data_IF_878910930564
#
_entry.id   IF_878910930564
#
_cell.length_a   1.000
_cell.length_b   1.000
_cell.length_c   1.000
_cell.angle_alpha   90.00
_cell.angle_beta   90.00
_cell.angle_gamma   90.00
#
_symmetry.space_group_name_H-M   'P 1'
#
loop_
_entity.id
_entity.type
_entity.pdbx_description
1 polymer ?
#
# COMPACT_ATOMS: atom_id res chain seq x y z
N UNK A 1 -15.24 44.07 -15.89
CA UNK A 1 -13.78 44.32 -15.70
C UNK A 1 -13.28 43.54 -14.80
N UNK A 2 -12.62 42.14 -14.84
CA UNK A 2 -11.85 41.72 -13.88
C UNK A 2 -10.94 40.62 -14.65
N UNK A 3 -9.77 40.85 -14.91
CA UNK A 3 -8.38 39.80 -15.75
C UNK A 3 -8.41 38.75 -14.89
N UNK A 4 -8.39 37.66 -14.96
CA UNK A 4 -8.12 36.74 -15.14
C UNK A 4 -6.59 36.38 -15.13
N UNK A 5 -5.50 36.65 -14.25
CA UNK A 5 -3.92 36.54 -14.47
C UNK A 5 -3.69 34.84 -14.48
N UNK A 6 -3.46 34.30 -15.50
CA UNK A 6 -2.97 33.25 -15.88
C UNK A 6 -1.57 33.12 -15.90
N UNK A 7 -0.73 33.33 -14.44
CA UNK A 7 0.57 32.32 -14.46
C UNK A 7 0.99 31.32 -15.31
N UNK A 8 1.41 31.70 -16.07
CA UNK A 8 2.05 30.36 -17.22
C UNK A 8 3.33 29.85 -16.21
N UNK A 9 2.84 28.26 -16.08
CA UNK A 9 3.48 27.56 -15.33
C UNK A 9 4.75 27.16 -16.42
N UNK A 10 6.18 27.73 -16.30
CA UNK A 10 7.54 27.51 -17.10
C UNK A 10 7.44 25.82 -16.95
N UNK A 11 6.77 25.12 -18.03
CA UNK A 11 7.07 23.56 -17.92
C UNK A 11 8.60 23.75 -18.29
N UNK A 12 9.48 23.31 -17.58
CA UNK A 12 11.08 23.55 -18.21
C UNK A 12 10.83 22.03 -19.18
N UNK A 13 10.88 21.97 -19.75
CA UNK A 13 11.05 20.93 -20.70
C UNK A 13 12.79 20.88 -20.38
N UNK A 14 12.88 19.47 -19.63
CA UNK A 14 13.97 18.16 -19.36
C UNK A 14 14.50 17.97 -20.73
N UNK A 15 15.02 18.32 -21.54
CA UNK A 15 15.56 17.89 -22.96
C UNK A 15 16.67 17.33 -22.93
N UNK A 16 16.45 16.18 -21.63
CA UNK A 16 17.23 14.65 -21.62
C UNK A 16 18.05 14.83 -23.52
N UNK A 17 19.37 15.34 -23.22
CA UNK A 17 19.92 15.03 -24.62
C UNK A 17 20.69 13.05 -24.08
N UNK A 18 20.23 12.46 -24.29
CA UNK A 18 20.87 11.33 -24.24
C UNK A 18 21.72 11.26 -25.14
N UNK A 19 22.95 10.94 -24.89
CA UNK A 19 24.35 10.25 -25.60
C UNK A 19 24.43 10.85 -26.89
N UNK A 20 24.88 11.73 -27.79
CA UNK A 20 25.28 11.43 -29.10
C UNK A 20 25.72 10.15 -29.40
N UNK A 21 25.56 9.91 -30.32
CA UNK A 21 25.27 8.29 -31.47
C UNK A 21 27.18 8.12 -30.87
N UNK A 22 27.68 7.19 -31.55
CA UNK A 22 29.20 7.15 -31.31
C UNK A 22 30.00 8.09 -32.52
N UNK A 23 31.03 8.46 -32.25
CA UNK A 23 31.65 9.89 -33.84
C UNK A 23 31.89 8.78 -34.48
N UNK A 24 31.48 9.25 -35.69
CA UNK A 24 30.85 9.26 -37.37
C UNK A 24 32.96 8.46 -37.40
N UNK A 25 32.87 7.06 -37.50
CA UNK A 25 33.75 6.45 -38.17
C UNK A 25 34.38 5.24 -37.41
N UNK A 26 33.49 4.60 -36.51
CA UNK A 26 33.79 3.42 -35.56
C UNK A 26 32.65 2.19 -36.56
N UNK A 27 33.44 1.34 -37.20
CA UNK A 27 33.27 0.20 -37.44
C UNK A 27 33.44 -0.45 -36.49
N UNK A 28 32.54 -0.25 -35.35
CA UNK A 28 32.80 -1.57 -34.05
C UNK A 28 31.44 -2.19 -34.03
N UNK A 29 31.22 -3.71 -34.34
CA UNK A 29 29.83 -4.29 -34.08
C UNK A 29 29.33 -4.20 -33.21
N UNK A 30 27.99 -3.51 -33.08
CA UNK A 30 27.25 -3.14 -32.19
C UNK A 30 26.84 -4.26 -31.50
N UNK A 31 27.60 -5.36 -30.86
CA UNK A 31 27.53 -5.96 -29.81
C UNK A 31 27.22 -4.95 -29.21
N UNK A 32 24.92 -4.67 -28.45
CA UNK A 32 24.93 -4.47 -27.25
C UNK A 32 25.61 -5.23 -26.19
N UNK A 33 26.50 -4.80 -25.71
CA UNK A 33 27.01 -5.64 -23.99
C UNK A 33 25.77 -5.38 -23.37
N UNK A 34 24.69 -6.45 -23.48
CA UNK A 34 23.74 -6.99 -22.75
C UNK A 34 24.21 -6.89 -21.49
N UNK A 35 24.27 -6.46 -20.94
CA UNK A 35 24.66 -5.82 -19.17
C UNK A 35 24.00 -7.26 -18.79
N UNK A 36 24.89 -8.05 -18.45
CA UNK A 36 24.38 -10.28 -17.55
C UNK A 36 23.32 -9.58 -16.70
N UNK A 37 23.29 -8.69 -15.78
CA UNK A 37 22.15 -7.91 -14.93
C UNK A 37 20.66 -7.26 -15.72
N UNK A 38 21.03 -6.84 -17.44
CA UNK A 38 19.76 -6.72 -17.44
C UNK A 38 19.17 -8.09 -18.24
N UNK A 39 19.89 -9.07 -18.73
CA UNK A 39 19.29 -10.14 -19.07
C UNK A 39 19.16 -11.16 -17.86
N UNK A 40 19.60 -10.97 -16.94
CA UNK A 40 18.97 -11.65 -15.93
C UNK A 40 17.46 -10.97 -15.12
N UNK A 41 17.52 -9.71 -15.34
CA UNK A 41 16.26 -9.02 -15.53
C UNK A 41 15.05 -9.30 -16.21
N UNK A 42 15.90 -9.28 -17.71
CA UNK A 42 14.43 -9.74 -18.31
C UNK A 42 14.02 -11.35 -18.01
N UNK A 43 15.23 -11.90 -18.01
CA UNK A 43 14.67 -13.51 -17.27
C UNK A 43 13.65 -13.41 -16.34
N UNK A 44 13.93 -12.73 -15.45
CA UNK A 44 13.04 -12.85 -14.32
C UNK A 44 11.78 -12.22 -14.38
N UNK A 45 12.10 -10.88 -15.75
CA UNK A 45 10.41 -10.33 -15.51
C UNK A 45 9.76 -11.40 -16.77
N UNK A 46 10.48 -11.78 -17.59
CA UNK A 46 10.00 -12.44 -18.27
C UNK A 46 10.51 -13.94 -18.52
N UNK A 47 10.33 -14.75 -17.76
CA UNK A 47 10.44 -15.92 -17.18
C UNK A 47 10.37 -17.26 -18.93
N UNK A 48 11.66 -17.63 -19.08
CA UNK A 48 11.93 -18.75 -20.45
C UNK A 48 10.94 -19.95 -20.20
N UNK A 49 10.24 -20.51 -19.02
CA UNK A 49 9.70 -21.49 -19.02
C UNK A 49 7.98 -21.17 -18.69
N UNK A 50 7.49 -19.98 -19.60
CA UNK A 50 6.18 -20.22 -19.57
C UNK A 50 5.56 -19.69 -21.26
N UNK A 51 5.40 -20.85 -21.71
CA UNK A 51 4.73 -21.10 -22.91
C UNK A 51 4.40 -19.88 -23.25
N UNK A 52 5.18 -18.99 -24.28
CA UNK A 52 5.24 -18.00 -25.04
C UNK A 52 4.26 -18.38 -25.91
N UNK A 53 3.32 -17.89 -26.22
CA UNK A 53 2.63 -18.42 -28.02
C UNK A 53 2.96 -18.06 -28.73
N UNK A 54 3.20 -18.74 -30.26
CA UNK A 54 3.48 -18.50 -31.31
C UNK A 54 4.20 -16.82 -32.12
N UNK A 55 3.56 -16.40 -31.01
CA UNK A 55 3.53 -14.51 -32.07
C UNK A 55 4.15 -14.05 -30.75
N UNK A 56 5.78 -14.05 -30.85
CA UNK A 56 6.88 -13.35 -30.19
C UNK A 56 5.88 -11.74 -30.31
N UNK A 57 6.21 -11.22 -28.44
CA UNK A 57 5.79 -10.22 -27.88
C UNK A 57 4.46 -10.20 -27.42
N UNK A 58 4.31 -11.33 -25.88
CA UNK A 58 3.30 -10.67 -25.08
C UNK A 58 4.04 -9.98 -24.00
N UNK A 59 3.99 -8.36 -24.02
CA UNK A 59 4.67 -7.57 -22.79
C UNK A 59 3.62 -8.10 -21.84
N UNK A 60 4.04 -8.31 -20.34
CA UNK A 60 2.62 -8.11 -19.18
C UNK A 60 1.95 -7.15 -19.51
N UNK A 61 1.57 -6.16 -20.59
CA UNK A 61 0.49 -5.51 -20.44
C UNK A 61 -0.65 -6.22 -21.50
N UNK A 62 -0.23 -7.52 -22.09
CA UNK A 62 -1.48 -7.75 -23.00
C UNK A 62 -2.15 -8.54 -21.85
N UNK A 63 -3.81 -8.13 -22.70
CA UNK A 63 -5.13 -8.51 -21.88
C UNK A 63 -5.50 -10.27 -21.74
N UNK A 64 -4.66 -11.01 -22.65
CA UNK A 64 -5.19 -11.49 -22.29
C UNK A 64 -4.13 -13.19 -22.78
N UNK A 65 -3.99 -14.26 -21.94
CA UNK A 65 -3.06 -15.20 -21.51
C UNK A 65 -3.59 -16.32 -21.67
N UNK A 66 -3.44 -17.42 -22.50
CA UNK A 66 -3.75 -18.49 -22.49
C UNK A 66 -3.39 -19.58 -21.83
N UNK A 67 -2.18 -19.36 -20.92
CA UNK A 67 -1.24 -19.92 -19.65
C UNK A 67 -2.46 -19.77 -18.63
N UNK A 68 -2.82 -18.74 -18.70
CA UNK A 68 -3.65 -18.15 -17.28
C UNK A 68 -4.91 -18.63 -17.27
N UNK A 69 -5.62 -18.39 -18.56
CA UNK A 69 -7.09 -19.40 -18.82
C UNK A 69 -6.91 -20.44 -18.91
N UNK A 70 -6.01 -21.47 -19.07
CA UNK A 70 -6.16 -23.07 -18.59
C UNK A 70 -5.64 -22.87 -17.55
N UNK A 71 -4.85 -22.69 -16.52
CA UNK A 71 -4.78 -22.30 -15.05
C UNK A 71 -6.05 -22.27 -14.45
N UNK A 72 -7.20 -21.01 -14.90
CA UNK A 72 -8.41 -20.90 -14.65
C UNK A 72 -9.39 -21.95 -14.83
N UNK A 73 -9.56 -21.96 -15.77
CA UNK A 73 -10.50 -23.34 -16.22
C UNK A 73 -10.29 -24.69 -16.00
N UNK A 74 -8.75 -24.93 -15.45
CA UNK A 74 -8.22 -26.34 -14.40
C UNK A 74 -8.75 -26.69 -12.81
N UNK A 75 -8.62 -24.69 -12.41
CA UNK A 75 -9.52 -24.66 -11.09
C UNK A 75 -10.83 -24.27 -10.81
N UNK A 76 -11.22 -24.23 -11.68
CA UNK A 76 -12.70 -23.30 -12.22
C UNK A 76 -13.90 -24.53 -11.86
N UNK A 77 -14.69 -24.54 -10.78
CA UNK A 77 -15.10 -25.75 -10.53
C UNK A 77 -16.92 -25.56 -11.24
N UNK A 78 -16.93 -24.28 -12.02
CA UNK A 78 -18.19 -24.12 -12.74
C UNK A 78 -18.16 -22.73 -12.69
N UNK A 79 -19.28 -21.77 -13.15
CA UNK A 79 -19.74 -20.28 -13.00
C UNK A 79 -20.43 -20.13 -12.01
N UNK A 80 -21.36 -21.36 -11.69
CA UNK A 80 -22.70 -21.09 -10.69
C UNK A 80 -21.87 -21.12 -9.13
N UNK A 81 -20.94 -22.04 -9.20
CA UNK A 81 -19.84 -22.50 -7.64
C UNK A 81 -19.20 -20.76 -7.70
N UNK A 82 -18.51 -20.63 -8.26
CA UNK A 82 -17.91 -19.28 -8.44
C UNK A 82 -18.29 -17.77 -7.92
N UNK A 83 -19.62 -17.89 -8.49
CA UNK A 83 -20.99 -16.98 -8.29
C UNK A 83 -21.35 -16.81 -6.83
N UNK A 84 -21.48 -18.20 -6.34
CA UNK A 84 -22.03 -18.37 -4.92
C UNK A 84 -21.01 -18.15 -4.07
N UNK A 85 -19.87 -18.62 -4.78
CA UNK A 85 -18.67 -18.45 -3.21
C UNK A 85 -18.28 -16.67 -3.52
N UNK A 86 -18.41 -16.16 -4.60
CA UNK A 86 -17.70 -14.43 -4.24
C UNK A 86 -19.19 -14.09 -3.67
N UNK A 87 -20.32 -14.28 -4.03
CA UNK A 87 -21.60 -13.29 -3.36
C UNK A 87 -21.31 -14.06 -1.91
N UNK A 88 -21.29 -15.33 -1.09
CA UNK A 88 -20.85 -15.70 -0.18
C UNK A 88 -19.96 -14.73 0.66
N UNK A 89 -18.92 -14.87 0.26
CA UNK A 89 -17.69 -14.11 0.84
C UNK A 89 -18.02 -12.25 1.22
N UNK A 90 -18.60 -11.80 -0.27
CA UNK A 90 -18.97 -10.50 -0.19
C UNK A 90 -20.08 -10.19 1.08
N UNK A 91 -21.34 -10.92 1.24
CA UNK A 91 -22.28 -11.36 2.36
C UNK A 91 -21.29 -10.96 3.67
N UNK A 92 -19.77 -12.18 4.02
CA UNK A 92 -19.46 -12.00 4.97
C UNK A 92 -18.65 -10.75 5.24
N UNK A 93 -17.68 -10.09 4.31
CA UNK A 93 -17.04 -9.00 4.50
C UNK A 93 -17.81 -7.60 4.58
N UNK A 94 -19.30 -7.48 4.24
CA UNK A 94 -19.82 -6.85 4.76
C UNK A 94 -20.22 -7.07 6.21
N UNK A 95 -20.62 -7.92 6.82
CA UNK A 95 -21.38 -8.07 7.85
C UNK A 95 -19.88 -8.01 8.72
N UNK A 96 -18.81 -8.49 8.83
CA UNK A 96 -17.83 -8.12 9.38
C UNK A 96 -17.56 -6.01 9.75
N UNK A 97 -18.05 -5.69 8.39
CA UNK A 97 -17.58 -4.08 8.31
C UNK A 97 -19.12 -3.66 9.07
N UNK A 98 -19.76 -4.55 9.04
CA UNK A 98 -20.98 -3.85 10.50
C UNK A 98 -20.81 -4.21 11.44
N UNK A 99 -20.34 -5.34 11.77
CA UNK A 99 -19.54 -5.56 12.97
C UNK A 99 -18.92 -4.48 13.69
N UNK A 100 -17.92 -4.05 12.62
CA UNK A 100 -16.75 -3.26 13.26
C UNK A 100 -17.14 -1.97 13.14
N UNK A 101 -18.09 -1.22 12.33
CA UNK A 101 -18.78 -0.33 12.80
C UNK A 101 -19.54 0.08 14.15
N UNK A 102 -20.15 -0.99 14.08
CA UNK A 102 -21.36 -1.21 15.10
C UNK A 102 -20.15 -1.49 16.43
N UNK A 103 -19.32 -1.74 16.73
CA UNK A 103 -18.37 -1.79 17.95
C UNK A 103 -17.82 -0.23 18.17
N UNK A 104 -17.34 0.43 16.97
CA UNK A 104 -16.45 1.88 17.16
C UNK A 104 -17.83 2.78 17.43
N UNK A 105 -19.27 1.94 17.08
CA UNK A 105 -20.23 3.52 17.60
C UNK A 105 -20.48 3.05 19.06
N UNK A 106 -20.23 1.62 19.71
CA UNK A 106 -20.78 1.59 21.08
C UNK A 106 -19.53 2.20 22.02
N UNK A 107 -18.37 2.15 21.26
CA UNK A 107 -16.90 2.83 22.29
C UNK A 107 -17.54 3.97 22.01
N UNK A 108 -17.80 4.69 21.00
CA UNK A 108 -17.75 6.51 21.15
C UNK A 108 -19.13 6.60 21.68
N UNK A 109 -19.94 5.71 22.41
CA UNK A 109 -21.30 6.33 22.90
C UNK A 109 -20.64 6.22 24.29
N UNK A 110 -20.14 4.87 24.68
CA UNK A 110 -19.86 5.28 25.71
C UNK A 110 -18.61 5.83 26.17
N UNK A 111 -17.55 6.37 25.35
CA UNK A 111 -16.50 7.28 25.75
C UNK A 111 -17.58 8.89 26.00
N UNK A 112 -18.61 9.33 24.73
CA UNK A 112 -19.41 10.36 25.27
C UNK A 112 -20.05 10.71 26.72
N UNK A 113 -20.68 9.39 27.16
CA UNK A 113 -21.41 9.12 28.38
C UNK A 113 -20.32 9.45 29.53
N UNK A 114 -19.13 8.73 29.33
CA UNK A 114 -18.50 8.94 30.21
C UNK A 114 -17.90 10.37 30.38
N UNK A 115 -17.85 11.32 29.04
CA UNK A 115 -16.96 12.90 29.54
C UNK A 115 -18.07 13.51 29.42
N UNK A 116 -19.54 13.10 29.62
CA UNK A 116 -20.90 14.34 30.09
C UNK A 116 -20.70 14.23 31.44
N UNK A 117 -20.78 12.11 32.14
CA UNK A 117 -20.86 12.75 33.52
C UNK A 117 -19.13 13.40 34.39
N UNK A 118 -18.34 13.06 33.21
CA UNK A 118 -16.86 14.12 34.14
C UNK A 118 -17.37 15.58 34.16
N UNK A 119 -17.90 15.83 33.26
CA UNK A 119 -18.36 17.30 32.96
C UNK A 119 -19.29 17.81 34.36
N UNK A 120 -20.10 17.05 34.31
CA UNK A 120 -21.38 17.30 35.77
C UNK A 120 -20.52 17.35 37.11
N UNK A 121 -19.51 15.94 37.50
CA UNK A 121 -18.98 16.31 38.83
C UNK A 121 -17.40 16.86 38.89
N UNK A 122 -16.18 16.77 37.58
CA UNK A 122 -15.33 17.08 37.76
C UNK A 122 -14.74 18.57 36.51
N UNK A 123 -15.24 19.55 36.31
CA UNK A 123 -14.86 19.98 35.54
C UNK A 123 -13.40 20.54 34.57
N UNK A 124 -12.91 20.28 35.86
CA UNK A 124 -11.29 20.42 35.61
C UNK A 124 -10.73 19.58 34.85
N UNK A 125 -10.79 18.32 35.01
CA UNK A 125 -10.56 16.81 34.97
C UNK A 125 -11.26 16.89 32.91
N UNK A 126 -12.25 16.89 32.81
CA UNK A 126 -13.00 17.68 31.70
C UNK A 126 -12.16 18.04 31.13
N UNK A 127 -11.77 19.48 31.61
CA UNK A 127 -11.37 20.45 30.51
C UNK A 127 -9.83 19.78 30.19
N UNK A 128 -8.94 19.31 31.18
CA UNK A 128 -7.72 18.66 30.55
C UNK A 128 -7.82 17.27 29.52
N UNK A 129 -9.12 16.69 29.68
CA UNK A 129 -9.31 15.70 28.97
C UNK A 129 -9.85 15.70 26.99
N UNK A 130 -10.49 16.76 27.66
CA UNK A 130 -10.69 17.27 26.21
C UNK A 130 -9.77 18.66 25.47
N UNK A 131 -8.81 19.06 26.25
CA UNK A 131 -7.83 19.99 26.08
C UNK A 131 -6.93 19.43 24.85
N UNK A 132 -6.72 20.19 24.14
CA UNK A 132 -5.38 20.07 23.15
C UNK A 132 -3.95 19.76 23.58
N UNK A 133 -3.91 19.83 25.22
CA UNK A 133 -2.55 20.09 25.99
C UNK A 133 -2.07 18.59 25.29
N UNK A 134 -1.48 18.09 24.45
CA UNK A 134 -0.68 16.91 23.99
C UNK A 134 0.29 16.83 24.95
N UNK A 135 0.36 15.26 25.75
CA UNK A 135 1.87 14.68 26.55
C UNK A 135 2.85 15.39 26.11
N UNK A 136 3.89 16.41 26.64
CA UNK A 136 5.11 16.49 25.82
C UNK A 136 5.44 15.54 26.10
N UNK A 137 5.65 14.18 25.59
CA UNK A 137 6.68 13.65 25.36
C UNK A 137 7.63 13.91 23.89
N UNK A 138 8.82 13.27 23.69
CA UNK A 138 9.70 13.85 22.58
C UNK A 138 9.16 13.72 21.02
N UNK A 139 7.93 12.54 21.13
CA UNK A 139 6.95 12.02 20.37
C UNK A 139 6.77 13.06 19.53
N UNK A 140 6.53 12.80 18.34
CA UNK A 140 5.25 13.94 17.22
C UNK A 140 4.17 13.74 17.29
N UNK A 141 3.60 14.76 17.79
CA UNK A 141 1.84 14.80 18.29
C UNK A 141 1.30 14.15 17.40
N UNK A 142 0.27 13.23 17.46
CA UNK A 142 -0.51 12.45 16.84
C UNK A 142 -0.21 11.56 16.15
N UNK A 143 1.05 11.17 16.50
CA UNK A 143 1.99 10.10 15.46
C UNK A 143 1.88 8.71 17.34
N UNK A 144 1.18 7.59 16.16
CA UNK A 144 1.21 6.22 17.08
C UNK A 144 2.63 5.94 17.78
N UNK A 145 2.93 5.63 18.91
CA UNK A 145 4.27 5.10 19.36
C UNK A 145 5.10 4.50 18.40
N UNK A 146 5.96 4.22 17.90
CA UNK A 146 6.84 3.33 16.71
C UNK A 146 7.18 2.33 17.56
N UNK A 147 6.88 2.07 18.94
CA UNK A 147 6.99 0.64 19.68
C UNK A 147 6.16 -0.35 19.27
N UNK A 148 4.91 0.58 18.90
CA UNK A 148 3.34 -0.36 18.44
C UNK A 148 3.63 -0.82 17.35
N UNK A 149 4.01 -2.08 17.22
CA UNK A 149 4.08 -2.81 16.02
C UNK A 149 2.86 -3.77 15.51
N UNK A 150 2.83 -3.44 13.82
CA UNK A 150 1.68 -4.58 13.35
C UNK A 150 1.67 -5.74 13.67
N UNK A 151 0.60 -6.71 13.94
CA UNK A 151 0.65 -8.23 14.37
C UNK A 151 1.22 -9.08 12.81
N UNK A 152 2.32 -9.80 13.38
CA UNK A 152 2.92 -10.88 12.62
C UNK A 152 2.28 -12.20 12.73
N UNK A 153 2.39 -13.00 11.41
CA UNK A 153 1.50 -14.43 11.90
C UNK A 153 2.43 -15.35 12.73
N UNK A 154 3.87 -15.40 12.80
CA UNK A 154 4.63 -15.82 13.54
C UNK A 154 5.15 -14.93 14.68
N UNK A 155 5.33 -14.99 16.20
CA UNK A 155 5.95 -14.52 16.95
C UNK A 155 7.56 -14.46 16.76
N UNK A 156 8.06 -13.34 17.32
CA UNK A 156 9.39 -13.09 17.44
C UNK A 156 9.83 -14.29 18.61
N UNK A 157 10.90 -14.64 18.67
CA UNK A 157 12.09 -15.34 19.82
C UNK A 157 11.40 -14.55 20.74
N UNK A 158 11.67 -13.15 21.02
CA UNK A 158 11.17 -12.41 22.38
C UNK A 158 9.52 -11.75 21.97
N UNK A 159 8.56 -11.95 22.28
CA UNK A 159 7.13 -12.04 22.33
C UNK A 159 6.74 -10.27 23.07
N UNK A 160 7.08 -10.25 24.00
CA UNK A 160 7.51 -8.83 24.65
C UNK A 160 8.60 -8.39 25.93
N UNK A 161 9.23 -7.35 25.50
CA UNK A 161 10.01 -7.17 26.32
C UNK A 161 9.94 -6.22 27.97
N UNK A 162 10.08 -7.78 29.20
CA UNK A 162 9.59 -7.02 30.29
C UNK A 162 10.52 -5.75 31.17
N UNK A 163 11.98 -6.09 30.14
CA UNK A 163 12.75 -4.73 30.58
C UNK A 163 12.69 -3.34 30.06
N UNK A 164 11.36 -2.57 29.55
CA UNK A 164 11.62 -2.15 29.01
C UNK A 164 11.39 -0.48 29.52
N UNK A 165 12.46 0.47 29.51
CA UNK A 165 12.60 1.67 29.70
C UNK A 165 11.96 2.77 29.03
N UNK A 166 11.05 3.65 29.54
CA UNK A 166 11.20 4.88 29.07
C UNK A 166 12.69 5.69 28.27
N UNK A 167 12.35 5.98 27.10
CA UNK A 167 12.90 6.72 26.54
C UNK A 167 13.95 8.22 27.81
N UNK A 168 14.92 8.02 27.71
CA UNK A 168 15.44 9.15 28.93
C UNK A 168 15.84 10.25 27.74
N UNK A 169 15.72 11.23 28.58
CA UNK A 169 15.35 13.26 28.31
C UNK A 169 16.91 13.46 27.74
#
# INVERSE_FOLDING_TARGET
MLLNSFKTSSRIISTRAYASGPPSGFKGNNELITDNKSEQLLQMLYPINVPQPPTNRTSPSIPHRDDVQKSVDAVFPGEEVHDTITRAFNVLQRAEQDARTKDLENRDLRLREALSRLEDTHFELWEKAVGKKKAQTMRIPGLFPRDLRAPTETPRNVVWNHDWKAPIE
#
